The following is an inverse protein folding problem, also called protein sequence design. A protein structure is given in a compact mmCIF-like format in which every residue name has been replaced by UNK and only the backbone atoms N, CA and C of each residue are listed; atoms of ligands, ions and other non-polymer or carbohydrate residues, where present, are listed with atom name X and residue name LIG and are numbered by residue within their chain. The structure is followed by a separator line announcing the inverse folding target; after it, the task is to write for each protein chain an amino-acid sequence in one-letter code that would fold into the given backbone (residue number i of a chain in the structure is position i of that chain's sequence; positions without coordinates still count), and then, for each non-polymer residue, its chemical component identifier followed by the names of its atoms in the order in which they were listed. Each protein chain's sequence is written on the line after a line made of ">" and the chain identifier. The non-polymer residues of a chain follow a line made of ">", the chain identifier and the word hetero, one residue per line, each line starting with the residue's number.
data_IF_542146409998
#
_entry.id   IF_542146409998
#
_cell.length_a   1.000
_cell.length_b   1.000
_cell.length_c   1.000
_cell.angle_alpha   90.00
_cell.angle_beta   90.00
_cell.angle_gamma   90.00
#
_symmetry.space_group_name_H-M   'P 1'
#
loop_
_entity.id
_entity.type
_entity.pdbx_description
1 polymer ?
#
# COMPACT_ATOMS: atom_id res chain seq x y z
N UNK A 1 -43.14 -25.86 -38.60
CA UNK A 1 -43.53 -24.63 -38.05
C UNK A 1 -42.74 -23.65 -38.90
N UNK A 2 -43.27 -22.40 -39.00
CA UNK A 2 -42.82 -21.77 -39.59
C UNK A 2 -41.56 -20.71 -39.34
N UNK A 3 -40.65 -20.45 -39.94
CA UNK A 3 -39.36 -19.79 -39.37
C UNK A 3 -39.72 -18.25 -39.35
N UNK A 4 -39.84 -18.03 -37.90
CA UNK A 4 -39.74 -16.54 -37.40
C UNK A 4 -38.36 -15.88 -37.78
N UNK A 5 -38.07 -14.59 -38.64
CA UNK A 5 -37.04 -14.08 -38.60
C UNK A 5 -36.76 -13.13 -37.54
N UNK A 6 -38.00 -12.84 -36.42
CA UNK A 6 -37.53 -12.15 -35.44
C UNK A 6 -37.17 -12.56 -34.00
N UNK A 7 -37.10 -13.88 -33.89
CA UNK A 7 -36.02 -14.82 -33.07
C UNK A 7 -34.78 -15.02 -33.28
N UNK A 8 -34.29 -14.75 -34.44
CA UNK A 8 -32.71 -14.30 -34.76
C UNK A 8 -32.02 -13.28 -34.42
N UNK A 9 -33.07 -12.06 -34.95
CA UNK A 9 -32.71 -10.70 -34.51
C UNK A 9 -32.54 -10.91 -32.91
N UNK A 10 -33.74 -10.71 -32.19
CA UNK A 10 -33.53 -11.10 -31.21
C UNK A 10 -32.21 -11.59 -30.06
N UNK A 11 -31.98 -12.62 -31.30
CA UNK A 11 -30.70 -13.32 -30.17
C UNK A 11 -29.45 -12.81 -30.98
N UNK A 12 -29.82 -12.40 -32.24
CA UNK A 12 -28.17 -11.19 -32.10
C UNK A 12 -27.74 -9.96 -30.95
N UNK A 13 -28.68 -9.61 -31.18
CA UNK A 13 -29.35 -8.44 -29.90
C UNK A 13 -28.71 -8.67 -28.90
N UNK A 14 -29.07 -9.67 -28.23
CA UNK A 14 -28.43 -10.24 -26.70
C UNK A 14 -27.28 -10.62 -26.96
N UNK A 15 -26.76 -11.58 -28.16
CA UNK A 15 -25.29 -11.70 -28.34
C UNK A 15 -24.04 -10.32 -28.20
N UNK A 16 -24.94 -9.53 -28.81
CA UNK A 16 -24.03 -7.52 -28.70
C UNK A 16 -24.06 -7.53 -27.74
N UNK A 17 -25.39 -7.10 -27.32
CA UNK A 17 -25.12 -6.35 -25.70
C UNK A 17 -24.35 -7.80 -24.77
N UNK A 18 -24.18 -9.15 -24.67
CA UNK A 18 -23.01 -9.75 -24.15
C UNK A 18 -22.55 -9.44 -24.17
N UNK A 19 -21.71 -9.10 -25.76
CA UNK A 19 -20.38 -8.97 -26.15
C UNK A 19 -20.07 -7.70 -25.54
N UNK A 20 -20.94 -6.87 -26.06
CA UNK A 20 -20.67 -5.34 -25.54
C UNK A 20 -20.25 -5.05 -24.08
N UNK A 21 -21.11 -5.94 -22.99
CA UNK A 21 -20.52 -6.47 -21.76
C UNK A 21 -19.67 -6.59 -21.00
N UNK A 22 -19.13 -7.61 -21.96
CA UNK A 22 -17.74 -8.23 -21.59
C UNK A 22 -16.74 -7.54 -22.12
N UNK A 23 -16.95 -7.02 -23.43
CA UNK A 23 -15.93 -5.95 -23.60
C UNK A 23 -16.25 -4.67 -22.30
N UNK A 24 -17.42 -3.99 -22.25
CA UNK A 24 -17.26 -3.24 -20.87
C UNK A 24 -16.37 -3.68 -19.93
N UNK A 25 -16.42 -4.57 -19.32
CA UNK A 25 -15.94 -5.64 -18.23
C UNK A 25 -13.88 -5.22 -19.05
N UNK A 26 -14.05 -5.92 -19.75
CA UNK A 26 -12.25 -5.90 -20.14
C UNK A 26 -11.51 -4.62 -20.91
N UNK A 27 -12.78 -3.50 -20.91
CA UNK A 27 -11.71 -2.13 -21.05
C UNK A 27 -12.58 -1.30 -19.75
N UNK A 28 -13.22 -1.85 -19.20
CA UNK A 28 -13.11 -1.22 -17.41
C UNK A 28 -11.51 -0.60 -17.20
N UNK A 29 -10.54 0.04 -17.84
CA UNK A 29 -9.63 1.08 -17.54
C UNK A 29 -8.67 0.52 -17.22
N UNK A 30 -7.24 0.68 -18.15
CA UNK A 30 -5.69 0.61 -17.76
C UNK A 30 -5.56 2.13 -17.34
N UNK A 31 -6.91 2.70 -16.89
CA UNK A 31 -6.87 4.10 -16.37
C UNK A 31 -6.39 3.74 -14.78
N UNK A 32 -5.63 3.26 -14.36
CA UNK A 32 -5.20 3.95 -12.64
C UNK A 32 -4.94 5.20 -12.88
N UNK A 33 -5.56 5.79 -13.20
CA UNK A 33 -5.31 7.54 -12.69
C UNK A 33 -5.83 7.63 -10.86
N UNK A 34 -5.38 6.49 -10.31
CA UNK A 34 -5.08 6.61 -8.80
C UNK A 34 -4.35 8.18 -8.33
N UNK A 35 -5.49 9.49 -7.86
CA UNK A 35 -4.69 10.38 -8.04
C UNK A 35 -3.71 10.26 -7.16
N UNK A 36 -2.64 11.05 -7.02
CA UNK A 36 -1.51 10.74 -6.39
C UNK A 36 -1.91 10.77 -4.33
N UNK A 37 -1.21 9.69 -3.66
CA UNK A 37 -1.45 9.62 -2.52
C UNK A 37 -0.64 10.09 -1.77
N UNK A 38 -0.84 10.94 -0.30
CA UNK A 38 0.08 11.66 -0.05
C UNK A 38 1.03 10.08 0.99
N UNK A 39 1.98 10.27 1.22
CA UNK A 39 2.88 9.55 1.91
C UNK A 39 4.03 9.98 2.49
N UNK A 40 4.66 9.72 2.81
CA UNK A 40 6.39 10.24 4.02
C UNK A 40 7.21 10.12 2.46
N UNK A 41 7.44 11.65 2.85
CA UNK A 41 8.98 12.35 1.90
C UNK A 41 10.02 11.09 2.32
N UNK A 42 9.88 10.81 3.16
CA UNK A 42 11.19 9.71 3.78
C UNK A 42 12.52 10.52 4.36
N UNK A 43 12.18 11.74 4.54
CA UNK A 43 13.06 12.20 5.73
C UNK A 43 13.20 11.75 6.87
N UNK A 44 14.33 12.41 7.60
CA UNK A 44 14.35 12.42 8.70
C UNK A 44 14.10 10.86 9.26
N UNK A 45 14.88 10.21 8.94
CA UNK A 45 15.10 9.01 9.18
C UNK A 45 15.35 8.84 11.11
N UNK A 46 14.76 7.84 11.47
CA UNK A 46 14.71 7.82 13.10
C UNK A 46 14.81 6.58 13.83
N UNK A 47 15.47 5.66 14.19
CA UNK A 47 15.58 4.49 15.01
C UNK A 47 14.59 4.83 16.30
N UNK A 48 13.57 3.98 16.24
CA UNK A 48 13.00 3.70 17.98
C UNK A 48 13.53 2.21 19.03
N UNK A 49 13.90 2.72 20.11
CA UNK A 49 13.56 1.75 20.42
C UNK A 49 12.06 0.86 20.99
N UNK A 50 12.25 -0.61 21.23
CA UNK A 50 11.19 -1.19 21.50
C UNK A 50 10.56 -0.30 22.89
N UNK A 51 9.41 -0.96 23.22
CA UNK A 51 8.53 -0.42 23.93
C UNK A 51 7.55 -1.45 24.53
N UNK A 52 7.78 -1.75 25.81
CA UNK A 52 6.96 -2.65 26.52
C UNK A 52 5.52 -2.34 26.68
N UNK A 53 5.15 -1.32 26.41
CA UNK A 53 3.98 -0.54 26.67
C UNK A 53 3.16 -0.61 25.67
N UNK A 54 4.13 -0.53 24.65
CA UNK A 54 3.18 -0.38 23.09
C UNK A 54 1.26 -0.72 23.26
N UNK A 55 0.82 -0.45 22.58
CA UNK A 55 -0.58 -0.69 22.69
C UNK A 55 -0.93 -1.81 21.86
N UNK A 56 -1.20 -2.36 21.29
CA UNK A 56 -1.52 -3.25 20.90
C UNK A 56 -2.01 -3.64 19.20
N UNK A 57 -2.00 -2.66 19.08
CA UNK A 57 -2.43 -1.88 17.31
C UNK A 57 -0.81 -1.78 16.81
N UNK A 58 0.21 -1.65 17.71
CA UNK A 58 1.64 -0.98 17.62
C UNK A 58 2.77 -2.06 17.60
N UNK A 59 2.38 -3.06 17.31
CA UNK A 59 3.26 -4.08 17.15
C UNK A 59 4.23 -4.20 15.51
N UNK A 60 5.24 -4.82 15.75
CA UNK A 60 6.21 -4.74 14.14
C UNK A 60 6.94 -6.31 14.22
N UNK A 61 7.23 -6.40 13.35
CA UNK A 61 7.62 -8.16 12.39
C UNK A 61 8.98 -7.56 11.72
N UNK A 62 10.40 -8.23 11.66
CA UNK A 62 10.86 -8.08 10.44
C UNK A 62 10.57 -8.07 9.09
N UNK A 63 11.22 -7.01 8.06
CA UNK A 63 10.68 -6.10 6.88
C UNK A 63 9.78 -4.84 7.39
N UNK A 64 9.14 -5.02 6.27
CA UNK A 64 8.27 -4.01 6.05
C UNK A 64 6.98 -3.77 7.00
N UNK A 65 6.96 -2.77 7.74
CA UNK A 65 5.86 -1.99 8.38
C UNK A 65 5.15 -0.81 8.18
N UNK A 66 3.96 -1.36 7.63
CA UNK A 66 2.82 0.00 7.39
C UNK A 66 2.38 0.32 8.13
N UNK A 67 2.63 1.97 8.38
CA UNK A 67 2.06 2.73 9.24
C UNK A 67 0.55 3.36 8.98
N UNK A 68 -0.07 3.95 9.88
CA UNK A 68 -1.22 5.04 9.87
C UNK A 68 -2.26 5.36 10.57
N UNK A 69 -3.57 6.05 10.26
CA UNK A 69 -4.78 6.01 11.54
C UNK A 69 -5.94 5.07 10.82
N UNK A 70 -6.65 4.73 11.92
CA UNK A 70 -7.58 3.66 11.66
C UNK A 70 -8.26 4.51 11.16
N UNK A 71 -9.23 4.22 10.41
CA UNK A 71 -10.30 4.76 9.73
C UNK A 71 -11.73 4.29 10.54
N UNK A 72 -11.90 3.32 11.63
CA UNK A 72 -13.02 2.90 11.53
C UNK A 72 -13.04 3.50 13.21
N UNK A 73 -14.47 4.77 13.41
CA UNK A 73 -14.77 4.91 14.52
C UNK A 73 -15.21 4.09 16.02
N UNK A 74 -15.24 2.92 15.75
CA UNK A 74 -15.24 1.85 17.10
C UNK A 74 -14.68 1.25 17.22
N UNK A 75 -13.08 1.41 16.27
CA UNK A 75 -12.00 0.32 16.72
C UNK A 75 -11.34 1.21 17.83
N UNK A 76 -11.03 0.87 18.80
CA UNK A 76 -10.12 1.62 19.55
C UNK A 76 -8.74 2.35 19.41
N UNK A 77 -8.00 1.74 18.69
CA UNK A 77 -7.16 2.62 18.01
C UNK A 77 -7.54 3.93 17.11
N UNK A 78 -8.75 3.98 16.84
CA UNK A 78 -9.24 5.26 16.18
C UNK A 78 -8.84 6.37 16.90
N UNK A 79 -8.08 7.74 16.66
CA UNK A 79 -7.78 9.03 16.98
C UNK A 79 -6.90 8.73 17.93
N UNK A 80 -6.38 7.31 18.71
CA UNK A 80 -5.59 7.50 19.99
C UNK A 80 -4.11 7.36 18.93
N UNK A 81 -3.74 6.44 18.55
CA UNK A 81 -2.44 6.74 17.26
C UNK A 81 -2.02 5.80 16.15
N UNK A 82 -1.15 6.11 15.38
CA UNK A 82 -0.57 5.20 14.27
C UNK A 82 -1.20 4.04 14.42
N UNK A 83 -1.89 2.63 13.53
CA UNK A 83 -1.66 1.37 13.40
C UNK A 83 -0.45 0.93 13.13
N UNK A 84 0.29 -0.39 13.45
CA UNK A 84 1.35 -0.66 12.19
C UNK A 84 0.51 -1.94 11.99
N UNK A 85 0.81 -2.48 10.55
CA UNK A 85 0.43 -3.61 9.81
C UNK A 85 1.45 -4.16 9.63
N UNK A 86 2.52 -5.18 9.79
CA UNK A 86 3.36 -6.09 9.37
C UNK A 86 3.39 -6.46 8.02
N UNK A 87 3.64 -6.41 6.99
CA UNK A 87 4.34 -6.93 5.72
C UNK A 87 4.89 -7.55 5.39
N UNK A 88 6.19 -8.22 6.20
CA UNK A 88 7.15 -8.58 6.16
C UNK A 88 8.36 -8.37 4.89
N UNK A 89 8.84 -9.44 4.36
CA UNK A 89 9.45 -9.21 3.55
C UNK A 89 9.15 -9.39 2.56
N UNK A 90 9.18 -8.04 1.62
CA UNK A 90 8.50 -7.95 0.13
C UNK A 90 8.83 -6.75 -0.58
N UNK A 91 8.12 -7.10 -1.96
CA UNK A 91 7.94 -5.66 -2.84
C UNK A 91 6.34 -4.67 -2.32
N UNK A 92 6.42 -4.18 -2.19
CA UNK A 92 5.46 -3.25 -1.50
C UNK A 92 4.89 -2.43 -2.70
N UNK A 93 3.84 -1.79 -3.83
CA UNK A 93 3.59 -1.14 -4.33
C UNK A 93 2.21 -0.33 -3.85
N UNK A 94 2.19 1.05 -3.64
CA UNK A 94 1.39 1.90 -2.36
C UNK A 94 0.00 1.88 -2.93
N UNK A 95 0.52 2.06 -4.29
CA UNK A 95 -1.06 2.73 -4.87
C UNK A 95 -1.62 1.16 -5.08
N UNK A 96 -1.22 -0.08 -5.76
CA UNK A 96 -1.78 -1.16 -6.28
C UNK A 96 -2.29 -1.92 -4.66
N UNK A 97 -1.03 -2.16 -3.64
CA UNK A 97 -1.17 -3.13 -2.64
C UNK A 97 -1.53 -2.64 -1.16
N UNK A 98 -2.35 -1.24 -1.45
CA UNK A 98 -3.12 -0.59 -0.20
C UNK A 98 -4.20 -1.35 0.78
N UNK A 99 -5.05 -2.33 -0.28
CA UNK A 99 -5.78 -3.45 -0.16
C UNK A 99 -5.00 -4.53 1.19
N UNK A 100 -4.22 -4.25 1.14
CA UNK A 100 -3.48 -5.34 2.53
C UNK A 100 -3.09 -4.57 3.39
N UNK A 101 -3.78 -3.27 3.54
CA UNK A 101 -3.52 -2.37 5.12
C UNK A 101 -4.44 -2.03 5.70
N UNK A 102 -4.87 -3.35 6.33
CA UNK A 102 -5.72 -3.44 7.38
C UNK A 102 -5.54 -2.96 8.74
N UNK A 103 -6.31 -2.79 9.61
CA UNK A 103 -5.95 -2.55 11.29
C UNK A 103 -5.93 -3.84 11.74
N UNK A 104 -4.77 -4.07 12.59
CA UNK A 104 -4.91 -5.45 12.98
C UNK A 104 -5.88 -5.54 14.51
N UNK A 105 -7.00 -4.73 14.81
CA UNK A 105 -7.22 -4.75 15.71
C UNK A 105 -8.87 -5.26 14.83
N UNK A 106 -9.15 -4.42 14.18
CA UNK A 106 -11.04 -4.10 13.44
C UNK A 106 -10.82 -4.44 12.26
N UNK A 107 -9.57 -4.99 11.82
CA UNK A 107 -9.64 -5.40 10.07
C UNK A 107 -10.29 -4.83 9.22
N UNK A 108 -10.43 -2.87 9.31
CA UNK A 108 -11.03 -1.91 8.37
C UNK A 108 -9.52 -1.50 7.58
N UNK A 109 -9.94 -0.87 6.53
CA UNK A 109 -8.91 -0.23 6.31
C UNK A 109 -8.44 1.50 7.31
N UNK A 110 -7.10 1.51 7.08
CA UNK A 110 -6.92 2.49 7.68
C UNK A 110 -5.52 3.73 6.31
N UNK A 111 -5.79 5.06 7.04
CA UNK A 111 -4.88 5.89 6.00
C UNK A 111 -3.50 5.76 6.54
N UNK A 112 -3.02 5.09 5.71
CA UNK A 112 -1.36 4.64 5.27
C UNK A 112 -0.70 6.09 5.03
N UNK A 113 0.19 6.64 6.42
CA UNK A 113 1.54 7.57 6.24
C UNK A 113 2.56 8.02 6.21
N UNK A 114 3.31 6.81 6.03
CA UNK A 114 4.31 6.53 6.69
C UNK A 114 4.66 4.73 6.82
N UNK A 115 6.04 4.34 7.02
CA UNK A 115 6.54 2.77 7.10
C UNK A 115 7.58 2.82 8.15
N UNK A 116 7.64 1.46 8.49
CA UNK A 116 9.22 1.10 9.32
C UNK A 116 9.82 -0.03 9.20
N UNK A 117 11.06 -0.28 8.85
CA UNK A 117 11.56 -1.31 8.78
C UNK A 117 12.35 -1.69 10.38
N UNK A 118 12.14 -2.97 10.54
CA UNK A 118 13.21 -3.58 11.60
C UNK A 118 13.52 -4.98 11.10
N UNK A 119 15.13 -5.07 11.07
CA UNK A 119 16.01 -6.30 10.94
C UNK A 119 15.72 -7.00 9.15
N UNK A 120 15.68 -6.00 8.81
CA UNK A 120 15.92 -5.98 6.97
C UNK A 120 16.61 -4.54 6.02
N UNK A 121 17.37 -4.77 5.06
CA UNK A 121 17.20 -4.64 3.92
C UNK A 121 16.48 -3.78 3.18
N UNK A 122 16.17 -2.07 3.05
CA UNK A 122 15.25 -1.54 2.58
C UNK A 122 15.65 -0.66 1.58
N UNK A 123 14.80 -0.74 0.31
CA UNK A 123 14.96 0.18 -0.70
C UNK A 123 13.44 1.09 -0.68
N UNK A 124 13.36 2.47 -1.33
CA UNK A 124 12.11 3.08 -1.69
C UNK A 124 12.21 3.46 -2.95
N UNK A 125 10.98 3.68 -3.97
CA UNK A 125 11.51 4.09 -5.07
C UNK A 125 10.61 4.60 -5.93
N UNK A 126 10.25 6.06 -6.79
CA UNK A 126 9.26 5.88 -7.23
C UNK A 126 8.98 7.69 -8.00
N UNK A 127 7.88 8.15 -8.16
CA UNK A 127 7.51 9.21 -8.25
C UNK A 127 6.88 10.44 -8.06
N UNK A 128 7.17 11.51 -7.56
CA UNK A 128 6.57 12.31 -6.53
C UNK A 128 5.26 13.04 -7.85
N UNK A 129 4.54 14.10 -6.88
CA UNK A 129 3.72 14.90 -8.01
C UNK A 129 4.56 16.04 -8.07
N UNK A 130 4.96 16.47 -9.86
CA UNK A 130 4.97 17.41 -10.11
C UNK A 130 6.67 17.18 -10.75
N UNK A 131 7.19 15.89 -9.89
CA UNK A 131 8.90 15.86 -10.38
C UNK A 131 8.88 14.95 -11.32
N UNK A 132 9.90 15.02 -12.51
CA UNK A 132 9.38 14.03 -13.19
C UNK A 132 10.99 13.02 -12.91
N UNK A 133 11.53 13.50 -12.22
CA UNK A 133 12.94 12.32 -11.85
C UNK A 133 12.68 11.44 -10.81
N UNK A 134 12.56 10.28 -11.44
CA UNK A 134 12.55 8.85 -9.91
C UNK A 134 13.35 9.19 -9.29
N UNK A 135 12.40 9.45 -8.14
CA UNK A 135 13.17 9.32 -6.76
C UNK A 135 14.07 7.78 -6.66
N UNK A 136 14.80 7.49 -5.82
CA UNK A 136 15.58 5.84 -5.33
C UNK A 136 16.54 6.07 -4.37
N UNK A 137 15.83 5.62 -2.73
CA UNK A 137 17.04 5.63 -1.81
C UNK A 137 17.79 4.84 -2.04
N UNK A 138 18.47 3.86 -2.86
CA UNK A 138 19.31 2.51 -2.94
C UNK A 138 19.10 2.11 -1.99
N UNK A 139 19.64 1.06 -1.52
CA UNK A 139 19.59 -0.35 -0.66
C UNK A 139 20.04 0.50 0.47
N UNK A 140 19.72 0.55 1.80
CA UNK A 140 19.78 0.69 3.48
C UNK A 140 19.76 -0.61 4.28
N UNK A 141 20.49 -0.99 5.08
CA UNK A 141 19.77 -1.57 6.15
C UNK A 141 19.19 -0.61 7.55
N UNK A 142 18.35 -1.84 7.92
CA UNK A 142 17.16 -0.89 9.14
C UNK A 142 18.11 -1.40 10.43
N UNK A 143 17.97 -1.21 11.51
CA UNK A 143 18.25 -1.30 12.51
C UNK A 143 17.85 -2.66 13.01
N UNK A 144 19.23 -3.44 13.94
CA UNK A 144 18.58 -4.62 14.30
C UNK A 144 17.96 -4.87 15.39
N UNK A 145 17.78 -4.15 15.99
CA UNK A 145 17.74 -3.34 17.82
C UNK A 145 16.55 -2.91 17.51
N UNK A 146 16.22 -1.84 16.86
CA UNK A 146 15.18 -0.93 17.44
C UNK A 146 14.65 -0.79 15.99
N UNK A 147 13.59 -0.13 15.95
CA UNK A 147 12.31 0.22 14.80
C UNK A 147 12.95 1.78 14.53
N UNK A 148 13.33 1.63 12.69
CA UNK A 148 13.78 2.53 12.17
C UNK A 148 12.18 3.08 11.45
N UNK A 149 12.21 4.13 11.70
CA UNK A 149 10.62 4.78 10.53
C UNK A 149 11.36 6.24 10.35
N UNK A 150 10.76 7.18 9.92
CA UNK A 150 10.72 8.40 9.41
C UNK A 150 10.00 9.40 10.07
N UNK A 151 10.60 10.75 10.61
CA UNK A 151 9.79 11.33 11.34
C UNK A 151 8.49 12.02 10.45
N UNK A 152 7.51 11.86 11.41
CA UNK A 152 5.89 11.42 10.99
C UNK A 152 5.36 12.63 11.09
N UNK A 153 5.50 14.24 10.99
CA UNK A 153 4.73 15.03 11.05
C UNK A 153 3.95 15.09 10.20
N UNK A 154 3.10 16.01 10.02
CA UNK A 154 2.14 16.23 8.60
C UNK A 154 2.69 17.02 7.67
N UNK A 155 4.01 17.60 8.32
CA UNK A 155 5.14 18.47 6.89
C UNK A 155 5.77 17.61 6.29
N UNK A 156 6.00 16.29 6.18
CA UNK A 156 6.35 15.59 5.85
C UNK A 156 5.05 14.54 4.93
N UNK A 157 4.32 14.56 4.63
CA UNK A 157 3.34 13.90 3.44
C UNK A 157 3.30 14.58 1.88
N UNK A 158 3.96 14.06 1.15
CA UNK A 158 4.08 14.75 0.13
C UNK A 158 3.15 13.51 -1.04
N UNK A 159 2.87 14.25 -2.12
CA UNK A 159 1.84 12.98 -2.97
C UNK A 159 3.29 12.63 -3.93
N UNK A 160 2.84 11.05 -3.72
CA UNK A 160 3.50 9.59 -4.50
C UNK A 160 2.48 9.73 -5.84
N UNK A 161 2.70 10.20 -7.01
CA UNK A 161 1.90 8.94 -8.46
C UNK A 161 2.67 7.73 -8.14
N UNK A 162 3.90 7.23 -7.85
CA UNK A 162 4.06 5.85 -7.76
C UNK A 162 5.03 5.45 -6.70
N UNK A 163 4.55 4.85 -5.73
CA UNK A 163 6.24 4.58 -5.03
C UNK A 163 5.61 3.32 -4.70
N UNK A 164 7.23 2.48 -5.02
CA UNK A 164 7.38 0.83 -4.43
C UNK A 164 8.51 0.94 -3.21
N UNK A 165 8.30 0.04 -2.00
CA UNK A 165 9.09 -0.20 -1.12
C UNK A 165 9.56 -1.50 -1.42
N UNK A 166 10.54 -1.89 -0.83
CA UNK A 166 11.56 -3.15 -0.98
C UNK A 166 12.03 -3.33 0.26
N UNK A 167 11.68 -4.41 1.35
CA UNK A 167 12.33 -5.23 2.13
C UNK A 167 12.51 -6.56 1.94
N UNK A 168 14.40 -6.74 2.38
CA UNK A 168 14.61 -8.50 2.02
C UNK A 168 15.02 -8.85 3.22
N UNK A 169 15.14 -9.97 3.62
CA UNK A 169 16.31 -10.40 4.54
C UNK A 169 17.87 -10.67 4.23
N UNK A 170 18.37 -10.13 5.06
CA UNK A 170 19.87 -10.09 5.00
C UNK A 170 20.44 -11.64 5.18
N UNK A 171 19.63 -12.36 5.86
CA UNK A 171 20.11 -13.81 5.84
C UNK A 171 20.57 -14.29 4.67
N UNK A 172 20.26 -13.51 3.13
CA UNK A 172 21.08 -14.45 2.18
C UNK A 172 22.20 -14.14 1.55
N UNK A 173 23.07 -13.33 2.34
CA UNK A 173 24.50 -13.04 2.16
C UNK A 173 25.15 -14.87 2.68
N UNK A 174 24.85 -15.46 1.49
CA UNK A 174 25.50 -16.88 1.29
C UNK A 174 27.08 -16.21 1.20
N UNK A 175 27.58 -16.83 2.44
CA UNK A 175 29.35 -17.19 2.33
C UNK A 175 29.43 -18.39 2.01
#
# INVERSE_FOLDING_TARGET
>A
MPYDPDDDEKKIESRVSYLQSQVQHKTCSLSIMTSPRNFTDFSGMITKPPSSDAPRWRYYEPGLNIEGYCKNPSCAAYNSSRVIKPLGFRVFKFCIDSYLCKCPLCGCKFNEETCGFYKTRFRYYGYQEGNSNKFDSGWTTASSTGYTTFDSSDKHLVPWRQLTIEATDDSCTII
#
